data_IF_812533992856
#
_entry.id   IF_812533992856
#
_cell.length_a   1.000
_cell.length_b   1.000
_cell.length_c   1.000
_cell.angle_alpha   90.00
_cell.angle_beta   90.00
_cell.angle_gamma   90.00
#
_symmetry.space_group_name_H-M   'P 1'
#
loop_
_entity.id
_entity.type
_entity.pdbx_description
1 polymer ?
#
# COMPACT_ATOMS: atom_id res chain seq x y z
N UNK A 1 10.52 8.10 -15.98
CA UNK A 1 11.44 8.76 -15.53
C UNK A 1 11.71 9.47 -14.19
N UNK A 2 12.67 8.87 -13.45
CA UNK A 2 12.71 9.57 -12.10
C UNK A 2 12.70 10.97 -11.93
N UNK A 3 13.44 11.25 -13.12
CA UNK A 3 13.12 13.33 -13.26
C UNK A 3 11.72 13.76 -13.07
N UNK A 4 11.05 13.18 -13.90
CA UNK A 4 9.27 13.55 -13.39
C UNK A 4 8.58 13.03 -12.80
N UNK A 5 8.91 11.77 -11.77
CA UNK A 5 8.43 11.51 -10.40
C UNK A 5 8.73 12.67 -9.52
N UNK A 6 10.19 12.94 -9.29
CA UNK A 6 10.41 14.14 -8.11
C UNK A 6 9.59 15.31 -8.68
N UNK A 7 9.64 16.17 -9.90
CA UNK A 7 9.30 16.92 -10.18
C UNK A 7 7.29 17.07 -9.70
N UNK A 8 7.08 16.12 -9.91
CA UNK A 8 5.58 15.61 -9.66
C UNK A 8 5.53 16.09 -8.03
N UNK A 9 6.15 14.99 -7.31
CA UNK A 9 5.80 14.93 -6.04
C UNK A 9 6.34 16.46 -5.17
N UNK A 10 7.55 16.83 -5.86
CA UNK A 10 7.86 18.44 -5.39
C UNK A 10 6.22 19.42 -5.16
N UNK A 11 6.03 19.19 -6.64
CA UNK A 11 5.03 20.38 -6.97
C UNK A 11 3.58 20.23 -6.06
N UNK A 12 3.67 18.64 -5.71
CA UNK A 12 1.99 18.39 -5.08
C UNK A 12 2.67 18.52 -3.42
N UNK A 13 3.99 17.95 -3.05
CA UNK A 13 4.26 19.19 -1.97
C UNK A 13 3.97 20.79 -1.85
N UNK A 14 4.20 21.12 -2.97
CA UNK A 14 4.41 22.73 -2.80
C UNK A 14 2.60 23.50 -2.71
N UNK A 15 2.27 22.29 -2.79
CA UNK A 15 0.17 22.63 -2.55
C UNK A 15 -0.04 22.08 -1.50
N UNK A 16 0.97 21.67 -0.36
CA UNK A 16 0.12 21.20 0.63
C UNK A 16 -0.65 20.07 0.48
N UNK A 17 -0.25 19.20 -0.42
CA UNK A 17 -0.88 17.30 -0.48
C UNK A 17 0.33 16.63 -0.11
N UNK A 18 -0.76 15.48 0.41
CA UNK A 18 -0.15 13.99 0.42
C UNK A 18 -0.25 12.99 -0.38
N UNK A 19 1.40 12.94 -0.37
CA UNK A 19 2.09 12.36 -1.75
C UNK A 19 1.61 10.33 -0.87
N UNK A 20 1.24 9.37 -1.37
CA UNK A 20 1.12 8.24 -1.51
C UNK A 20 1.69 7.33 -2.63
N UNK A 21 2.37 6.93 -2.90
CA UNK A 21 3.03 5.81 -3.91
C UNK A 21 3.24 4.51 -3.58
N UNK A 22 2.49 3.92 -4.68
CA UNK A 22 3.12 2.38 -4.65
C UNK A 22 3.86 2.26 -5.45
N UNK A 23 4.64 0.88 -5.56
CA UNK A 23 5.69 0.16 -6.42
C UNK A 23 5.19 -0.70 -7.10
N UNK A 24 5.35 -0.49 -8.57
CA UNK A 24 5.57 -1.97 -8.88
C UNK A 24 6.72 -2.58 -9.52
N UNK A 25 6.88 -4.19 -9.95
CA UNK A 25 8.10 -4.47 -9.86
C UNK A 25 9.15 -3.66 -10.94
N UNK A 26 10.22 -3.65 -10.67
CA UNK A 26 11.31 -2.76 -11.73
C UNK A 26 11.18 -2.97 -12.99
N UNK A 27 11.48 -2.65 -13.93
CA UNK A 27 11.64 -2.66 -15.21
C UNK A 27 13.20 -3.21 -15.60
N UNK A 28 13.73 -2.13 -15.28
CA UNK A 28 15.05 -2.02 -15.83
C UNK A 28 16.21 -2.11 -14.75
N UNK A 29 16.22 -2.63 -13.61
CA UNK A 29 17.33 -2.56 -12.19
C UNK A 29 17.27 -1.70 -11.49
N UNK A 30 15.83 -0.62 -11.58
CA UNK A 30 16.18 0.01 -10.86
C UNK A 30 16.70 0.17 -9.22
N UNK A 31 17.34 1.33 -8.35
CA UNK A 31 17.70 0.41 -6.99
C UNK A 31 16.61 1.86 -6.56
N UNK A 32 17.43 1.61 -5.12
CA UNK A 32 16.48 2.62 -4.03
C UNK A 32 17.11 4.30 -4.82
N UNK A 33 18.62 4.24 -5.03
CA UNK A 33 19.36 5.36 -5.04
C UNK A 33 18.95 6.20 -6.27
N UNK A 34 18.36 5.54 -7.53
CA UNK A 34 18.03 5.85 -8.48
C UNK A 34 16.58 6.40 -8.47
N UNK A 35 16.10 6.36 -7.37
CA UNK A 35 14.81 7.02 -6.89
C UNK A 35 14.47 8.13 -5.63
N UNK A 36 15.85 7.95 -5.26
CA UNK A 36 16.42 8.47 -4.19
C UNK A 36 15.32 10.05 -4.30
N UNK A 37 15.85 10.78 -4.64
CA UNK A 37 15.23 12.21 -5.17
C UNK A 37 13.97 12.45 -5.24
N UNK A 38 13.18 11.43 -5.99
CA UNK A 38 11.64 11.22 -5.67
C UNK A 38 10.96 10.99 -4.32
N UNK A 39 11.99 9.84 -3.50
CA UNK A 39 10.94 9.25 -2.14
C UNK A 39 11.64 10.42 -1.00
N UNK A 40 12.09 11.30 -1.40
CA UNK A 40 12.29 12.59 -0.50
C UNK A 40 10.91 13.07 -0.11
N UNK A 41 9.78 13.42 -0.95
CA UNK A 41 8.66 13.52 -1.18
C UNK A 41 7.20 12.76 -0.50
N UNK A 42 7.45 11.71 -0.69
CA UNK A 42 7.42 10.62 -0.10
C UNK A 42 6.60 10.32 1.52
N UNK A 43 5.28 10.87 1.41
CA UNK A 43 4.79 10.81 2.83
C UNK A 43 4.29 9.60 2.86
N UNK A 44 3.76 8.65 2.51
CA UNK A 44 3.82 6.93 2.27
C UNK A 44 4.43 6.26 1.31
N UNK A 45 4.52 5.13 1.51
CA UNK A 45 5.10 3.87 0.26
C UNK A 45 4.26 2.75 0.83
N UNK A 46 3.40 1.74 -0.47
CA UNK A 46 2.86 1.17 -0.09
C UNK A 46 3.87 -0.28 -0.98
N UNK A 47 4.64 -0.62 -1.20
CA UNK A 47 5.20 -1.62 -1.93
C UNK A 47 4.89 -3.00 -1.39
N UNK A 48 4.25 -4.52 -1.98
CA UNK A 48 4.66 -5.30 -1.00
C UNK A 48 6.22 -6.28 -1.20
N UNK A 49 6.24 -7.16 -0.12
CA UNK A 49 7.68 -7.86 0.05
C UNK A 49 8.61 -7.95 -0.75
N UNK A 50 8.58 -8.31 -1.85
CA UNK A 50 9.31 -8.00 -3.41
C UNK A 50 9.52 -6.82 -3.42
N UNK A 51 8.88 -6.42 -4.19
CA UNK A 51 9.06 -4.78 -4.32
C UNK A 51 10.02 -4.46 -3.61
N UNK A 52 9.72 -4.18 -2.35
CA UNK A 52 10.82 -3.23 -1.26
C UNK A 52 11.70 -4.11 -1.31
N UNK A 53 12.05 -5.50 -1.15
CA UNK A 53 13.27 -6.19 -1.05
C UNK A 53 14.11 -5.89 -2.38
N UNK A 54 13.58 -6.31 -3.71
CA UNK A 54 14.40 -5.82 -4.52
C UNK A 54 14.89 -4.77 -5.39
N UNK A 55 14.08 -3.03 -4.85
CA UNK A 55 14.43 -1.83 -4.77
C UNK A 55 15.35 -1.45 -3.70
N UNK A 56 15.65 -2.18 -2.61
CA UNK A 56 16.67 -1.53 -1.62
C UNK A 56 17.81 -2.65 -1.51
N UNK A 57 17.86 -4.05 -2.10
CA UNK A 57 18.62 -4.52 -2.17
C UNK A 57 18.63 -5.46 -1.00
N UNK A 58 17.85 -5.69 -0.07
CA UNK A 58 17.65 -6.44 1.33
C UNK A 58 17.05 -7.63 1.23
N UNK A 59 17.27 -8.63 2.33
CA UNK A 59 16.09 -9.96 2.24
C UNK A 59 14.86 -9.69 2.97
N UNK A 60 14.69 -9.03 4.02
CA UNK A 60 13.75 -8.88 4.10
C UNK A 60 12.88 -7.59 4.89
N UNK A 61 11.62 -7.59 4.82
CA UNK A 61 10.88 -6.76 4.94
C UNK A 61 11.20 -5.16 6.09
N UNK A 62 12.16 -5.61 7.06
CA UNK A 62 11.60 -4.75 8.01
C UNK A 62 13.29 -3.95 7.53
N UNK A 63 14.43 -4.54 7.45
CA UNK A 63 15.56 -4.02 6.62
C UNK A 63 14.96 -3.26 5.10
N UNK A 64 14.28 -3.51 4.23
CA UNK A 64 13.90 -2.68 3.47
C UNK A 64 13.06 -1.76 3.85
N UNK A 65 12.23 -1.59 5.03
CA UNK A 65 11.66 -0.57 5.15
C UNK A 65 12.48 0.61 5.96
N UNK A 66 13.57 0.21 6.77
CA UNK A 66 14.46 1.18 7.24
C UNK A 66 15.37 1.37 5.67
N UNK A 67 15.47 0.82 4.77
CA UNK A 67 16.41 1.44 3.85
C UNK A 67 15.64 2.87 2.86
N UNK A 68 14.33 2.39 3.08
CA UNK A 68 12.97 3.54 2.39
C UNK A 68 13.22 4.21 3.16
N UNK A 69 12.82 4.53 5.00
CA UNK A 69 13.48 5.65 5.23
C UNK A 69 14.36 6.54 5.46
N UNK A 70 15.97 5.59 5.41
CA UNK A 70 17.13 6.46 5.07
C UNK A 70 16.84 6.84 3.72
N UNK A 71 16.15 6.86 2.83
CA UNK A 71 15.69 7.49 1.23
C UNK A 71 15.21 8.50 1.38
N UNK A 72 14.50 8.81 2.62
CA UNK A 72 13.91 10.32 2.66
C UNK A 72 11.93 9.58 3.21
N UNK A 73 11.23 8.57 2.68
CA UNK A 73 10.20 8.23 3.04
C UNK A 73 9.77 8.44 4.50
N UNK A 74 8.47 8.97 4.79
CA UNK A 74 8.39 9.86 5.98
C UNK A 74 7.60 8.20 6.83
N UNK A 75 6.64 7.27 5.93
CA UNK A 75 5.90 6.17 6.38
C UNK A 75 6.03 5.18 5.45
N UNK A 76 6.45 4.02 5.70
CA UNK A 76 6.61 3.05 4.65
C UNK A 76 5.52 1.52 5.78
N UNK A 77 4.92 1.05 4.42
CA UNK A 77 3.42 -0.19 4.88
C UNK A 77 3.77 -1.04 3.51
N UNK A 78 5.03 -1.84 4.01
CA UNK A 78 4.75 -3.31 3.46
C UNK A 78 3.69 -4.08 3.29
N UNK A 79 3.20 -4.39 2.34
CA UNK A 79 2.04 -5.46 1.99
C UNK A 79 2.72 -6.96 2.27
N UNK A 80 2.34 -7.72 3.37
CA UNK A 80 3.06 -9.16 3.45
C UNK A 80 2.13 -10.69 3.31
N UNK A 81 1.19 -10.05 2.24
CA UNK A 81 0.19 -10.92 1.62
C UNK A 81 -0.66 -11.74 3.13
N UNK A 82 -0.54 -12.78 3.67
CA UNK A 82 -1.65 -13.04 4.55
C UNK A 82 -1.13 -12.83 5.43
N UNK A 83 0.82 -12.78 5.92
CA UNK A 83 1.11 -12.17 7.22
C UNK A 83 0.36 -10.71 7.22
N UNK A 84 -0.38 -10.11 6.75
CA UNK A 84 -0.68 -8.84 6.78
C UNK A 84 0.50 -7.70 6.26
N UNK A 85 0.54 -6.32 6.70
CA UNK A 85 1.51 -5.51 6.59
C UNK A 85 2.17 -5.49 7.83
N UNK A 86 3.45 -4.55 7.29
CA UNK A 86 4.83 -3.95 8.21
C UNK A 86 4.58 -2.54 7.71
N UNK A 87 4.76 -2.02 9.16
CA UNK A 87 4.45 -0.33 9.21
C UNK A 87 5.26 -0.36 9.59
N UNK A 88 6.11 1.05 9.17
CA UNK A 88 7.54 1.33 9.74
C UNK A 88 7.52 2.98 9.50
N UNK A 89 7.89 3.57 10.59
CA UNK A 89 8.53 5.06 10.56
C UNK A 89 9.55 5.37 11.11
N UNK A 90 10.02 6.78 11.35
CA UNK A 90 11.24 6.49 12.19
C UNK A 90 10.92 6.78 13.91
N UNK A 91 9.41 6.73 14.51
CA UNK A 91 9.40 6.68 15.78
C UNK A 91 8.68 4.91 16.26
N UNK A 92 8.61 3.98 15.25
CA UNK A 92 7.18 2.93 15.62
C UNK A 92 7.60 1.70 14.18
N UNK A 93 7.64 0.47 14.78
CA UNK A 93 7.77 -0.15 13.93
C UNK A 93 6.79 -1.66 14.63
N UNK A 94 5.68 -1.91 13.54
CA UNK A 94 4.97 -2.88 14.17
C UNK A 94 3.88 -3.44 12.63
N UNK A 95 3.67 -4.59 13.09
CA UNK A 95 3.20 -5.61 12.04
C UNK A 95 1.36 -5.50 12.29
N UNK A 96 0.72 -5.12 11.72
CA UNK A 96 -0.80 -5.14 11.84
C UNK A 96 -0.85 -6.65 10.65
N UNK A 97 -1.60 -7.70 11.64
CA UNK A 97 -2.32 -8.87 11.00
C UNK A 97 -3.35 -8.87 9.88
N UNK A 98 -3.20 -9.86 9.19
CA UNK A 98 -4.16 -9.82 8.12
C UNK A 98 -5.40 -10.95 8.88
N UNK A 99 -6.44 -10.52 8.33
CA UNK A 99 -7.64 -11.52 9.78
C UNK A 99 -7.35 -12.59 8.91
N UNK A 100 -7.70 -13.30 9.94
CA UNK A 100 -7.73 -14.89 9.84
C UNK A 100 -8.88 -15.21 9.06
N UNK A 101 -8.75 -16.91 8.53
CA UNK A 101 -9.85 -17.79 7.46
C UNK A 101 -9.93 -17.02 6.09
N UNK A 102 -8.88 -16.32 5.91
CA UNK A 102 -9.35 -15.77 4.47
C UNK A 102 -9.56 -16.28 3.44
N UNK A 103 -10.38 -17.16 2.60
CA UNK A 103 -9.92 -17.91 1.57
C UNK A 103 -9.50 -17.48 0.10
N UNK A 104 -8.50 -17.41 0.00
CA UNK A 104 -7.68 -17.02 -1.27
C UNK A 104 -8.36 -17.31 -2.67
N UNK A 105 -8.83 -17.48 -3.42
CA UNK A 105 -9.26 -17.34 -4.75
C UNK A 105 -8.10 -16.95 -5.73
N UNK A 106 -8.19 -15.53 -5.82
CA UNK A 106 -7.53 -14.10 -6.87
C UNK A 106 -6.37 -13.59 -6.35
N UNK A 107 -5.46 -13.30 -6.30
CA UNK A 107 -4.41 -12.11 -5.63
C UNK A 107 -4.34 -11.15 -6.79
N UNK A 108 -5.33 -10.61 -7.85
CA UNK A 108 -5.26 -9.62 -8.77
C UNK A 108 -5.88 -8.69 -8.38
N UNK A 109 -5.39 -7.26 -7.84
CA UNK A 109 -6.12 -6.48 -7.78
C UNK A 109 -6.08 -6.04 -6.10
N UNK A 110 -5.43 -7.16 -5.50
CA UNK A 110 -5.32 -7.51 -3.75
C UNK A 110 -4.51 -5.95 -3.24
N UNK A 111 -3.52 -5.57 -4.09
CA UNK A 111 -2.10 -5.02 -3.87
C UNK A 111 -3.28 -3.22 -3.88
N UNK A 112 -3.88 -3.32 -5.34
CA UNK A 112 -5.01 -2.03 -5.34
C UNK A 112 -5.55 -1.43 -4.85
N UNK A 113 -6.21 -2.26 -3.85
CA UNK A 113 -7.43 -2.65 -3.35
C UNK A 113 -7.01 -2.19 -1.39
N UNK A 114 -5.63 -2.88 -1.07
CA UNK A 114 -5.20 -2.53 0.20
C UNK A 114 -4.70 -1.06 -0.33
N UNK A 115 -4.16 -0.36 -1.12
CA UNK A 115 -4.08 0.83 -1.71
C UNK A 115 -4.72 1.74 -1.16
N UNK A 116 -6.22 1.26 -2.31
CA UNK A 116 -7.59 2.47 -1.78
C UNK A 116 -7.79 2.50 -0.72
N UNK A 117 -8.27 1.22 -0.12
CA UNK A 117 -8.57 1.22 1.20
C UNK A 117 -7.79 2.15 2.14
N UNK A 118 -6.51 1.79 2.06
CA UNK A 118 -5.48 2.78 2.78
C UNK A 118 -5.69 4.36 2.64
N UNK A 119 -5.44 4.97 1.73
CA UNK A 119 -5.23 6.54 0.85
C UNK A 119 -7.51 6.71 1.13
N UNK A 120 -8.16 5.90 1.23
CA UNK A 120 -9.44 6.23 1.94
C UNK A 120 -9.39 6.47 3.90
N UNK A 121 -9.00 5.89 4.00
CA UNK A 121 -9.22 5.62 5.87
C UNK A 121 -8.23 7.08 6.13
N UNK A 122 -7.39 7.26 5.40
CA UNK A 122 -6.32 8.82 5.52
C UNK A 122 -6.82 9.17 5.29
N UNK A 123 -7.55 9.46 4.58
CA UNK A 123 -8.53 10.85 3.83
C UNK A 123 -9.59 11.04 5.18
N UNK A 124 -10.10 10.08 5.86
CA UNK A 124 -10.81 9.83 6.83
C UNK A 124 -10.23 10.72 8.02
N UNK A 125 -9.05 10.96 7.94
CA UNK A 125 -8.40 11.15 9.20
C UNK A 125 -7.83 10.26 10.46
N UNK A 126 -7.69 8.91 9.82
CA UNK A 126 -7.95 7.83 10.69
C UNK A 126 -5.65 7.80 11.28
N UNK A 127 -5.97 7.07 12.60
CA UNK A 127 -4.81 7.09 13.10
C UNK A 127 -3.98 5.85 11.44
N UNK A 128 -2.43 5.72 11.85
CA UNK A 128 -1.84 5.37 10.68
C UNK A 128 -2.24 3.35 10.73
N UNK A 129 -1.98 3.24 12.29
CA UNK A 129 -2.61 1.89 12.58
C UNK A 129 -3.90 1.62 12.28
N UNK A 130 -4.54 2.15 12.35
CA UNK A 130 -6.09 1.93 11.93
C UNK A 130 -6.39 2.17 10.29
N UNK A 131 -5.55 2.80 9.27
CA UNK A 131 -5.03 2.72 7.95
C UNK A 131 -4.90 1.67 7.78
N UNK A 132 -4.11 1.23 8.29
CA UNK A 132 -3.25 -0.33 7.66
C UNK A 132 -4.08 -1.77 8.10
N UNK A 133 -5.03 -1.67 8.95
CA UNK A 133 -6.11 -2.21 8.80
C UNK A 133 -7.01 -2.44 8.12
N UNK A 134 -7.76 -1.25 7.73
CA UNK A 134 -8.57 -0.95 7.17
C UNK A 134 -8.01 -1.60 5.85
N UNK A 135 -6.78 -1.02 5.36
CA UNK A 135 -6.22 -1.29 4.11
C UNK A 135 -6.11 -3.22 4.05
N UNK A 136 -5.38 -3.55 4.91
CA UNK A 136 -5.85 -5.30 5.50
C UNK A 136 -6.87 -5.80 5.20
N UNK A 137 -8.07 -5.32 5.41
CA UNK A 137 -9.52 -5.48 5.31
C UNK A 137 -10.19 -5.53 3.64
N UNK A 138 -9.87 -4.19 3.12
CA UNK A 138 -9.90 -4.39 2.16
C UNK A 138 -9.09 -5.65 0.71
N UNK A 139 -7.68 -4.81 1.24
CA UNK A 139 -7.05 -6.58 0.12
C UNK A 139 -7.32 -7.99 0.52
N UNK A 140 -8.29 -7.97 1.84
CA UNK A 140 -8.49 -9.43 2.15
C UNK A 140 -10.12 -9.72 1.21
N UNK A 141 -10.90 -8.72 0.92
CA UNK A 141 -12.11 -8.84 0.48
C UNK A 141 -11.61 -9.21 -0.97
N UNK A 142 -10.47 -8.20 -1.40
CA UNK A 142 -10.04 -8.28 -3.36
C UNK A 142 -9.87 -9.83 -3.24
N UNK A 143 -9.17 -10.58 -2.59
CA UNK A 143 -8.55 -11.73 -2.92
C UNK A 143 -9.60 -13.03 -2.71
N UNK A 144 -10.71 -12.53 -2.32
CA UNK A 144 -12.05 -14.28 -2.29
C UNK A 144 -12.47 -14.00 -3.33
N UNK A 145 -12.54 -12.65 -4.58
CA UNK A 145 -13.41 -13.26 -5.59
C UNK A 145 -12.47 -13.66 -6.74
N UNK A 146 -12.91 -13.55 -7.91
CA UNK A 146 -11.72 -13.61 -9.12
C UNK A 146 -12.04 -11.69 -9.95
N UNK A 147 -10.85 -11.66 -10.07
CA UNK A 147 -10.59 -10.31 -11.39
C UNK A 147 -10.58 -9.29 -9.82
N UNK A 148 -9.94 -7.91 -10.62
CA UNK A 148 -9.26 -6.68 -9.53
C UNK A 148 -10.30 -6.42 -9.25
N UNK A 149 -11.69 -6.43 -9.49
CA UNK A 149 -12.87 -5.52 -9.03
C UNK A 149 -13.66 -6.47 -8.72
N UNK A 150 -13.84 -8.20 -8.39
CA UNK A 150 -15.20 -8.75 -8.31
C UNK A 150 -15.86 -8.43 -7.13
N UNK A 151 -15.02 -8.17 -6.57
CA UNK A 151 -15.43 -7.79 -4.70
C UNK A 151 -16.60 -6.78 -4.81
N UNK A 152 -16.21 -5.76 -5.54
CA UNK A 152 -17.50 -4.43 -5.72
C UNK A 152 -18.68 -5.24 -6.37
N UNK A 153 -19.09 -5.81 -6.98
CA UNK A 153 -20.04 -6.21 -7.63
C UNK A 153 -20.59 -7.20 -6.86
N UNK A 154 -20.08 -8.16 -6.08
CA UNK A 154 -20.42 -8.95 -4.78
C UNK A 154 -21.01 -8.10 -3.86
N UNK A 155 -20.29 -6.96 -3.31
CA UNK A 155 -21.09 -6.32 -2.55
C UNK A 155 -22.30 -5.39 -2.60
N UNK A 156 -22.32 -5.63 -4.03
CA UNK A 156 -23.89 -4.60 -4.61
C UNK A 156 -24.91 -5.31 -5.02
N UNK A 157 -24.98 -7.40 -4.41
CA UNK A 157 -25.94 -7.86 -4.90
C UNK A 157 -26.57 -7.78 -3.19
N UNK A 158 -26.27 -7.69 -2.32
CA UNK A 158 -26.62 -7.78 -1.19
C UNK A 158 -27.32 -6.85 -0.02
N UNK A 159 -28.10 -6.46 -1.41
CA UNK A 159 -29.17 -5.31 -0.94
C UNK A 159 -29.88 -5.58 -0.73
N UNK A 160 -30.94 -6.30 -0.33
CA UNK A 160 -32.13 -7.11 0.10
C UNK A 160 -33.17 -6.06 -0.84
N UNK A 161 -34.00 -7.36 -1.26
CA UNK A 161 -34.95 -6.59 -2.27
C UNK A 161 -36.36 -6.41 -1.68
N UNK A 162 -36.25 -4.81 -1.14
CA UNK A 162 -37.86 -4.51 -0.68
C UNK A 162 -38.87 -5.02 -1.28
N UNK A 163 -39.53 -5.85 -0.62
CA UNK A 163 -40.89 -6.50 -1.24
C UNK A 163 -41.73 -5.58 -1.24
N UNK A 164 -42.28 -5.02 -2.08
CA UNK A 164 -43.42 -3.82 -2.65
C UNK A 164 -44.67 -4.95 -2.08
N UNK A 165 -45.38 -4.91 -1.38
CA UNK A 165 -46.77 -5.38 -1.25
C UNK A 165 -47.63 -4.03 -1.66
#
# INVERSE_FOLDING_TARGET
>A
DCRSLKKIFAQAKSQGMTVCADMTKRKHGETVEDIKEALEYVDYILPNEEEACLVTGKDTAEEAAERLLEAGVKNVVIKCGARGCLVRNRRECYRVMAKPGVRCIDTTGAGDSFAAGFIYALSEGRELRECAEYANACGAMAVQVLGATGWIQAGASDKPCENGG
#
